data_IF_116201324682
#
_entry.id   IF_116201324682
#
_cell.length_a   1.000
_cell.length_b   1.000
_cell.length_c   1.000
_cell.angle_alpha   90.00
_cell.angle_beta   90.00
_cell.angle_gamma   90.00
#
_symmetry.space_group_name_H-M   'P 1'
#
loop_
_entity.id
_entity.type
_entity.pdbx_description
1 polymer ?
#
# COMPACT_ATOMS: atom_id res chain seq x y z
N UNK A 1 -15.99 -17.55 28.88
CA UNK A 1 -15.62 -16.92 27.50
C UNK A 1 -16.02 -15.55 27.44
N UNK A 2 -15.08 -14.75 27.23
CA UNK A 2 -15.63 -13.49 26.78
C UNK A 2 -15.70 -13.29 25.32
N UNK A 3 -17.24 -13.08 24.73
CA UNK A 3 -17.06 -13.17 23.35
C UNK A 3 -16.54 -11.65 22.90
N UNK A 4 -15.70 -12.02 21.47
CA UNK A 4 -14.78 -10.92 21.38
C UNK A 4 -15.91 -10.41 20.44
N UNK A 5 -16.72 -9.62 20.96
CA UNK A 5 -17.94 -8.82 19.74
C UNK A 5 -17.12 -7.67 18.91
N UNK A 6 -17.15 -8.17 17.55
CA UNK A 6 -16.37 -7.39 16.73
C UNK A 6 -16.84 -5.91 16.75
N UNK A 7 -16.12 -5.00 17.11
CA UNK A 7 -16.82 -3.31 17.83
C UNK A 7 -16.92 -2.15 16.75
N UNK A 8 -16.68 -3.01 15.08
CA UNK A 8 -16.78 -2.20 13.96
C UNK A 8 -17.66 -2.74 13.29
N UNK A 9 -18.72 -1.28 12.80
CA UNK A 9 -19.88 -1.62 12.13
C UNK A 9 -19.19 -1.26 10.53
N UNK A 10 -18.06 -0.97 10.15
CA UNK A 10 -17.53 -0.81 8.77
C UNK A 10 -16.08 -1.22 8.51
N UNK A 11 -15.91 -1.99 7.68
CA UNK A 11 -14.20 -2.45 6.78
C UNK A 11 -13.76 -1.74 6.83
N UNK A 12 -12.49 -1.87 7.17
CA UNK A 12 -11.10 -0.36 6.75
C UNK A 12 -10.18 -0.93 5.92
N UNK A 13 -10.20 -0.28 4.74
CA UNK A 13 -8.84 -0.29 3.74
C UNK A 13 -7.71 0.38 4.01
N UNK A 14 -6.41 0.04 4.04
CA UNK A 14 -5.37 0.53 4.22
C UNK A 14 -5.36 0.99 2.79
N UNK A 15 -4.69 2.14 2.51
CA UNK A 15 -4.34 2.37 1.09
C UNK A 15 -2.84 2.11 0.75
N UNK A 16 -2.59 1.10 -0.26
CA UNK A 16 -1.39 0.75 -0.93
C UNK A 16 0.01 2.00 -1.30
N UNK A 17 -0.92 3.37 -1.76
CA UNK A 17 -0.46 4.41 -1.77
C UNK A 17 -0.97 5.38 -1.26
N UNK A 18 -0.53 6.49 -0.14
CA UNK A 18 -1.09 7.71 0.64
C UNK A 18 -1.48 8.39 -0.59
N UNK A 19 -2.65 9.18 -0.15
CA UNK A 19 -3.68 9.64 -1.22
C UNK A 19 -3.47 11.33 -0.50
N UNK A 20 -2.72 12.04 -1.43
CA UNK A 20 -2.57 13.51 -1.20
C UNK A 20 -4.14 14.41 -1.10
N UNK A 21 -4.52 14.67 -0.11
CA UNK A 21 -5.75 15.72 0.36
C UNK A 21 -5.43 17.03 1.17
N UNK A 22 -6.20 17.86 1.05
CA UNK A 22 -6.62 19.16 1.77
C UNK A 22 -7.78 19.33 3.12
N UNK A 23 -7.40 19.72 4.28
CA UNK A 23 -8.30 19.82 5.41
C UNK A 23 -8.56 21.62 5.93
N UNK A 24 -9.06 21.94 5.70
CA UNK A 24 -9.87 23.29 6.68
C UNK A 24 -10.52 23.21 7.83
N UNK A 25 -9.98 23.66 8.57
CA UNK A 25 -10.42 24.00 10.15
C UNK A 25 -12.33 24.20 9.80
N UNK A 26 -13.25 23.34 10.75
CA UNK A 26 -14.53 23.58 9.96
C UNK A 26 -15.12 23.90 11.29
N UNK A 27 -14.74 23.12 12.39
CA UNK A 27 -15.48 23.56 13.61
C UNK A 27 -14.33 23.62 14.80
N UNK A 28 -14.87 24.19 15.66
CA UNK A 28 -14.39 24.19 17.38
C UNK A 28 -14.71 24.57 18.05
N UNK A 29 -14.92 22.91 18.64
CA UNK A 29 -15.94 23.05 20.17
C UNK A 29 -17.24 23.24 19.57
N UNK A 30 -18.00 22.42 18.68
CA UNK A 30 -18.90 22.87 18.19
C UNK A 30 -19.61 23.86 17.60
N UNK A 31 -18.35 24.86 17.47
CA UNK A 31 -18.57 26.33 16.95
C UNK A 31 -18.18 26.18 15.71
N UNK A 32 -18.95 26.56 14.58
CA UNK A 32 -18.36 26.72 13.37
C UNK A 32 -17.51 27.81 13.13
N UNK A 33 -16.24 27.69 12.51
CA UNK A 33 -15.59 29.36 12.00
C UNK A 33 -14.71 29.21 10.63
N UNK A 34 -14.94 30.50 10.39
CA UNK A 34 -14.75 30.71 8.62
C UNK A 34 -12.81 30.59 8.78
N UNK A 35 -12.06 29.49 8.61
CA UNK A 35 -10.43 29.91 8.30
C UNK A 35 -10.20 29.43 7.26
N UNK A 36 -9.52 30.70 6.29
CA UNK A 36 -9.39 30.60 5.14
C UNK A 36 -7.70 30.35 4.97
N UNK A 37 -7.15 29.15 5.98
CA UNK A 37 -6.25 28.54 5.42
C UNK A 37 -6.52 27.24 5.19
N UNK A 38 -5.75 26.41 4.10
CA UNK A 38 -5.99 24.66 3.55
C UNK A 38 -4.51 24.44 4.33
N UNK A 39 -4.45 22.98 4.45
CA UNK A 39 -4.08 22.40 5.57
C UNK A 39 -3.45 20.97 4.76
N UNK A 40 -2.27 21.11 3.72
CA UNK A 40 -2.12 19.61 3.00
C UNK A 40 -1.90 18.38 4.09
N UNK A 41 -2.57 17.19 4.21
CA UNK A 41 -3.00 15.81 4.35
C UNK A 41 -2.32 14.89 3.84
N UNK A 42 -2.29 13.60 4.24
CA UNK A 42 -2.05 12.73 3.55
C UNK A 42 -2.83 11.30 3.91
N UNK A 43 -3.86 11.11 3.19
CA UNK A 43 -4.58 9.88 3.86
C UNK A 43 -4.11 8.67 3.79
N UNK A 44 -4.13 7.66 4.96
CA UNK A 44 -3.37 7.01 5.23
C UNK A 44 -4.07 5.03 4.97
N UNK A 45 -5.48 5.52 5.47
CA UNK A 45 -6.66 4.65 5.29
C UNK A 45 -8.17 5.40 5.83
N UNK A 46 -8.80 4.23 4.90
CA UNK A 46 -10.44 4.64 4.84
C UNK A 46 -11.61 3.77 5.37
N UNK A 47 -12.65 4.58 5.67
CA UNK A 47 -13.86 3.39 6.22
C UNK A 47 -14.99 3.92 5.65
N UNK A 48 -16.53 2.88 5.99
CA UNK A 48 -16.90 3.66 5.80
C UNK A 48 -17.84 4.94 6.54
N UNK A 49 -17.12 4.87 7.64
CA UNK A 49 -17.18 5.70 9.15
C UNK A 49 -16.00 6.96 9.60
N UNK A 50 -14.75 6.67 8.76
CA UNK A 50 -13.88 7.50 9.28
C UNK A 50 -12.57 6.81 8.52
N UNK A 51 -11.48 7.73 8.70
CA UNK A 51 -10.20 7.77 8.55
C UNK A 51 -8.95 7.95 9.29
N UNK A 52 -7.68 7.69 9.08
CA UNK A 52 -6.60 8.10 9.01
C UNK A 52 -5.41 9.00 8.40
N UNK A 53 -5.22 10.27 8.89
CA UNK A 53 -4.74 10.78 8.20
C UNK A 53 -2.92 11.11 8.85
N UNK A 54 -2.24 11.87 8.14
CA UNK A 54 -0.94 12.58 8.61
C UNK A 54 -0.59 13.68 8.20
N UNK A 55 -0.14 14.79 8.87
CA UNK A 55 0.15 16.06 8.91
C UNK A 55 1.14 16.34 9.89
N UNK A 56 1.79 17.42 9.41
CA UNK A 56 2.79 18.41 10.77
C UNK A 56 1.87 18.69 11.74
N UNK A 57 1.14 19.09 11.68
CA UNK A 57 0.01 20.45 12.64
C UNK A 57 0.05 19.39 13.84
N UNK A 58 0.14 20.25 15.31
CA UNK A 58 -0.57 19.63 16.44
C UNK A 58 -1.63 19.65 16.62
N UNK A 59 -2.75 18.74 16.05
CA UNK A 59 -4.12 19.22 16.57
C UNK A 59 -4.72 18.74 18.59
N UNK A 60 -5.39 19.38 18.76
CA UNK A 60 -6.00 18.54 19.80
C UNK A 60 -7.10 17.55 19.78
N UNK A 61 -7.28 16.72 20.29
CA UNK A 61 -8.21 15.52 20.22
C UNK A 61 -10.19 16.30 20.90
N UNK A 62 -10.91 15.58 20.08
CA UNK A 62 -12.28 15.89 20.42
C UNK A 62 -12.59 17.31 20.44
N UNK A 63 -11.83 18.25 19.90
CA UNK A 63 -12.46 19.82 19.83
C UNK A 63 -12.56 20.51 18.22
N UNK A 64 -11.56 19.54 17.69
CA UNK A 64 -11.57 20.35 16.05
C UNK A 64 -12.40 19.25 15.57
N UNK A 65 -13.31 19.86 14.23
CA UNK A 65 -14.13 19.08 13.28
C UNK A 65 -12.77 19.62 11.83
N UNK A 66 -12.51 19.11 11.15
CA UNK A 66 -11.80 19.11 10.04
C UNK A 66 -12.78 19.07 8.91
N UNK A 67 -12.96 20.23 7.79
CA UNK A 67 -13.57 19.66 6.54
C UNK A 67 -12.08 18.56 5.48
N UNK A 68 -12.12 17.77 4.93
CA UNK A 68 -11.23 17.01 4.05
C UNK A 68 -11.58 16.98 2.96
N UNK A 69 -11.05 17.25 1.54
CA UNK A 69 -10.92 17.14 0.60
C UNK A 69 -10.20 15.99 -0.05
N UNK A 70 -10.72 15.33 -1.07
CA UNK A 70 -9.60 14.67 -1.27
C UNK A 70 -10.54 13.62 -2.40
N UNK A 71 -9.55 13.27 -3.51
CA UNK A 71 -10.21 12.20 -4.73
C UNK A 71 -9.69 11.00 -4.07
N UNK A 72 -10.66 9.82 -4.77
CA UNK A 72 -10.56 8.40 -4.43
C UNK A 72 -11.34 7.87 -5.42
N UNK A 73 -10.42 6.76 -6.12
CA UNK A 73 -11.38 6.12 -6.94
C UNK A 73 -12.41 7.24 -8.24
N UNK A 74 -11.50 8.21 -8.62
CA UNK A 74 -11.54 9.12 -9.89
C UNK A 74 -13.42 9.70 -8.98
N UNK A 75 -13.17 9.88 -7.78
CA UNK A 75 -14.59 10.83 -7.52
C UNK A 75 -14.09 11.40 -6.11
N UNK A 76 -14.32 12.85 -6.38
CA UNK A 76 -14.23 13.60 -5.22
C UNK A 76 -15.22 13.51 -3.79
N UNK A 77 -14.20 13.71 -2.71
CA UNK A 77 -15.00 13.49 -1.69
C UNK A 77 -14.65 14.81 -0.82
N UNK A 78 -15.86 14.99 -0.02
CA UNK A 78 -15.80 16.43 0.93
C UNK A 78 -16.33 15.79 2.19
N UNK A 79 -15.42 15.84 3.69
CA UNK A 79 -15.93 15.11 4.36
C UNK A 79 -15.52 15.88 5.47
N UNK A 80 -16.87 16.11 6.81
CA UNK A 80 -16.31 16.74 7.82
C UNK A 80 -15.84 15.50 8.86
N UNK A 81 -14.88 15.52 9.93
CA UNK A 81 -15.06 14.84 10.37
C UNK A 81 -13.90 15.23 12.07
N UNK A 82 -14.04 14.48 13.02
CA UNK A 82 -13.49 14.74 14.46
C UNK A 82 -12.44 14.30 14.58
N UNK A 83 -11.23 14.64 15.11
CA UNK A 83 -10.11 13.78 15.83
C UNK A 83 -10.66 13.30 16.82
N UNK A 84 -10.47 11.70 16.65
CA UNK A 84 -10.66 10.65 17.87
C UNK A 84 -9.58 10.05 18.49
N UNK A 85 -8.44 10.28 17.70
CA UNK A 85 -7.06 9.54 18.18
C UNK A 85 -5.66 10.73 17.29
N UNK A 86 -4.85 10.46 18.31
CA UNK A 86 -3.53 11.20 17.67
C UNK A 86 -2.50 10.54 18.08
N UNK A 87 -1.51 10.22 17.47
CA UNK A 87 -0.35 9.35 17.24
C UNK A 87 1.07 10.36 17.25
N UNK A 88 2.30 10.80 18.06
CA UNK A 88 3.32 11.29 16.91
C UNK A 88 4.10 10.64 16.32
N UNK A 89 4.86 11.18 15.67
CA UNK A 89 5.61 10.18 14.84
C UNK A 89 6.71 11.12 14.01
N UNK A 90 8.05 11.54 15.29
CA UNK A 90 8.70 12.62 14.85
C UNK A 90 8.36 13.77 14.55
N UNK A 91 8.61 13.99 13.17
CA UNK A 91 8.18 15.94 13.30
C UNK A 91 6.73 15.85 12.88
N UNK A 92 5.45 14.74 12.62
CA UNK A 92 4.48 14.73 11.77
C UNK A 92 3.64 13.79 13.31
N UNK A 93 2.36 14.26 12.75
CA UNK A 93 1.28 13.06 13.69
C UNK A 93 0.34 12.62 12.90
N UNK A 94 0.14 11.47 13.11
CA UNK A 94 -1.22 11.00 12.81
C UNK A 94 -2.37 11.04 13.25
N UNK A 95 -3.47 11.27 12.77
CA UNK A 95 -4.65 11.07 13.56
C UNK A 95 -5.53 9.93 13.19
N UNK A 96 -6.06 9.52 14.44
CA UNK A 96 -7.72 8.90 13.64
C UNK A 96 -8.70 9.61 13.59
N UNK A 97 -9.59 9.95 12.65
CA UNK A 97 -10.64 10.26 12.68
C UNK A 97 -12.09 9.80 12.33
N UNK A 98 -13.46 10.43 12.75
CA UNK A 98 -14.83 9.30 12.89
C UNK A 98 -15.49 10.23 11.82
N UNK A 99 -16.13 10.30 10.82
CA UNK A 99 -17.22 11.37 10.31
C UNK A 99 -17.93 11.62 10.95
N UNK A 100 -18.50 13.20 10.83
CA UNK A 100 -19.67 13.99 11.36
C UNK A 100 -20.59 14.24 9.90
N UNK A 101 -21.51 13.52 10.27
CA UNK A 101 -22.79 13.77 9.28
C UNK A 101 -22.33 13.47 7.59
N UNK A 102 -21.86 12.84 7.33
CA UNK A 102 -21.56 12.27 5.90
C UNK A 102 -22.51 11.99 5.13
N UNK A 103 -23.24 12.53 4.20
CA UNK A 103 -24.11 12.21 3.50
C UNK A 103 -23.62 11.24 2.37
N UNK A 104 -22.60 11.26 1.73
CA UNK A 104 -22.21 10.34 0.53
C UNK A 104 -21.51 8.83 1.11
N UNK A 105 -22.09 8.24 2.03
CA UNK A 105 -21.56 7.39 2.59
C UNK A 105 -21.33 5.91 2.10
N UNK A 106 -22.69 5.60 0.86
CA UNK A 106 -22.75 4.75 0.12
C UNK A 106 -21.83 4.79 -1.63
N UNK A 107 -21.37 5.98 -1.12
CA UNK A 107 -20.39 6.19 -2.52
C UNK A 107 -19.23 5.64 -2.27
N UNK A 108 -18.66 6.54 -1.07
CA UNK A 108 -17.54 5.83 -0.69
C UNK A 108 -17.32 4.36 -0.15
N UNK A 109 -18.33 3.73 0.34
CA UNK A 109 -18.33 2.10 0.57
C UNK A 109 -18.38 1.64 -0.90
N UNK A 110 -18.42 1.80 -1.99
CA UNK A 110 -18.43 1.31 -3.51
C UNK A 110 -17.36 1.48 -3.59
N UNK A 111 -16.12 2.59 -3.85
CA UNK A 111 -15.27 3.00 -4.16
C UNK A 111 -13.97 2.07 -3.11
N UNK A 112 -14.61 1.53 -1.69
CA UNK A 112 -13.84 0.85 -1.30
C UNK A 112 -13.57 -0.51 -1.13
N UNK A 113 -14.87 -0.94 -1.72
CA UNK A 113 -15.12 -2.36 -2.30
C UNK A 113 -14.57 -2.01 -3.67
N UNK A 114 -14.26 -1.45 -4.47
CA UNK A 114 -14.17 -1.16 -6.14
C UNK A 114 -12.40 -1.46 -5.69
N UNK A 115 -11.84 -0.10 -5.02
CA UNK A 115 -10.02 -0.37 -4.52
C UNK A 115 -10.02 -1.64 -3.89
N UNK A 116 -10.65 -2.31 -3.08
CA UNK A 116 -10.65 -3.62 -2.47
C UNK A 116 -10.56 -4.84 -3.40
N UNK A 117 -11.07 -4.93 -4.66
CA UNK A 117 -11.65 -5.89 -5.75
C UNK A 117 -10.15 -5.48 -6.63
N UNK A 118 -9.86 -4.12 -6.82
CA UNK A 118 -8.94 -4.10 -7.65
C UNK A 118 -7.22 -4.81 -7.06
N UNK A 119 -7.35 -3.94 -5.90
CA UNK A 119 -6.29 -4.68 -4.86
C UNK A 119 -6.13 -6.01 -4.26
N UNK A 120 -7.47 -6.89 -4.35
CA UNK A 120 -7.73 -8.16 -4.20
C UNK A 120 -7.21 -8.53 -5.22
N UNK A 121 -7.43 -8.12 -6.39
CA UNK A 121 -6.74 -9.03 -7.87
C UNK A 121 -5.10 -9.04 -7.57
N UNK A 122 -4.60 -8.15 -6.74
CA UNK A 122 -3.07 -8.52 -6.63
C UNK A 122 -2.86 -9.26 -5.69
N UNK A 123 -3.69 -9.22 -4.41
CA UNK A 123 -3.68 -10.74 -3.93
C UNK A 123 -3.93 -11.80 -4.59
N UNK A 124 -4.78 -11.74 -5.65
CA UNK A 124 -5.65 -12.71 -6.49
C UNK A 124 -4.64 -13.09 -7.14
N UNK A 125 -3.21 -12.24 -7.92
CA UNK A 125 -2.48 -12.21 -8.47
C UNK A 125 -1.26 -13.39 -7.82
N UNK A 126 -1.23 -13.13 -6.27
CA UNK A 126 -0.52 -14.31 -5.70
C UNK A 126 -1.05 -15.49 -5.53
N UNK A 127 -2.64 -15.81 -5.31
CA UNK A 127 -3.31 -16.98 -5.30
C UNK A 127 -3.50 -17.39 -6.48
N UNK A 128 -3.99 -16.68 -7.83
CA UNK A 128 -3.73 -17.39 -9.11
C UNK A 128 -2.41 -17.66 -9.16
N UNK A 129 -1.94 -17.47 -8.96
CA UNK A 129 -0.51 -17.72 -9.00
C UNK A 129 0.05 -19.49 -8.53
N UNK A 130 -0.90 -19.48 -7.65
CA UNK A 130 -1.18 -20.87 -7.32
C UNK A 130 -2.75 -22.06 -8.02
N UNK A 131 -3.30 -21.10 -8.68
CA UNK A 131 -4.76 -21.93 -9.30
C UNK A 131 -4.87 -22.04 -10.79
N UNK A 132 -4.18 -20.83 -11.50
CA UNK A 132 -4.53 -21.51 -12.65
C UNK A 132 -3.79 -22.41 -13.66
N UNK A 133 -4.87 -23.21 -14.60
CA UNK A 133 -4.24 -24.71 -15.47
C UNK A 133 -3.17 -23.81 -15.97
N UNK A 134 -2.62 -23.20 -16.64
CA UNK A 134 -0.90 -23.21 -17.36
C UNK A 134 0.30 -23.02 -16.34
N UNK A 135 0.04 -23.38 -14.77
CA UNK A 135 1.05 -23.19 -13.69
C UNK A 135 1.94 -24.27 -13.43
N UNK A 136 1.52 -25.42 -14.65
CA UNK A 136 2.29 -26.38 -14.31
C UNK A 136 3.59 -26.59 -14.83
N UNK A 137 3.78 -25.96 -15.80
CA UNK A 137 5.15 -25.62 -16.50
C UNK A 137 5.56 -24.33 -15.73
N UNK A 138 5.05 -23.17 -15.21
CA UNK A 138 5.99 -21.82 -14.65
C UNK A 138 6.07 -21.82 -13.05
N UNK A 139 5.04 -22.55 -12.40
CA UNK A 139 5.70 -23.18 -10.51
C UNK A 139 6.80 -24.10 -11.06
N UNK A 140 6.75 -24.81 -11.33
CA UNK A 140 7.68 -25.61 -11.75
C UNK A 140 9.42 -25.52 -11.85
N UNK A 141 9.06 -24.52 -12.98
CA UNK A 141 10.18 -23.26 -13.85
C UNK A 141 10.71 -23.09 -12.09
N UNK A 142 9.95 -22.43 -11.45
CA UNK A 142 9.94 -21.20 -10.63
C UNK A 142 11.03 -22.47 -9.35
N UNK A 143 10.28 -23.59 -8.97
CA UNK A 143 10.76 -24.59 -8.16
C UNK A 143 12.63 -25.23 -8.66
N UNK A 144 12.62 -25.24 -9.92
CA UNK A 144 13.82 -25.06 -10.38
C UNK A 144 14.91 -24.08 -10.40
N UNK A 145 14.15 -22.95 -9.57
CA UNK A 145 15.17 -21.63 -9.31
C UNK A 145 16.36 -22.12 -7.80
N UNK A 146 17.38 -22.23 -7.94
CA UNK A 146 18.08 -23.03 -6.96
C UNK A 146 18.50 -22.03 -5.55
N UNK A 147 18.11 -20.52 -5.79
CA UNK A 147 18.03 -19.43 -4.94
C UNK A 147 16.93 -18.88 -4.88
N UNK A 148 16.49 -18.02 -3.75
CA UNK A 148 15.75 -16.84 -3.44
C UNK A 148 14.92 -16.14 -4.82
N UNK A 149 14.06 -16.76 -5.29
CA UNK A 149 13.13 -15.86 -6.25
C UNK A 149 12.07 -15.10 -5.96
N UNK A 150 11.63 -14.02 -6.23
CA UNK A 150 10.78 -13.33 -6.05
C UNK A 150 9.64 -12.62 -7.21
N UNK A 151 8.44 -12.21 -6.72
CA UNK A 151 7.82 -11.44 -7.84
C UNK A 151 7.61 -10.30 -7.91
N UNK A 152 8.07 -9.70 -8.86
CA UNK A 152 8.11 -7.69 -8.17
C UNK A 152 7.41 -6.74 -9.26
N UNK A 153 6.71 -5.89 -8.76
CA UNK A 153 5.56 -4.99 -9.90
C UNK A 153 6.75 -4.12 -9.71
N UNK A 154 6.21 -3.11 -10.80
CA UNK A 154 6.36 -1.76 -11.59
C UNK A 154 6.80 -1.09 -10.34
N UNK A 155 5.82 -0.94 -8.93
CA UNK A 155 6.34 -0.35 -7.62
C UNK A 155 7.19 -1.10 -7.10
N UNK A 156 7.86 -1.84 -7.40
CA UNK A 156 8.96 -2.68 -6.65
C UNK A 156 8.13 -3.50 -5.29
N UNK A 157 7.01 -3.70 -5.28
CA UNK A 157 6.39 -4.61 -4.25
C UNK A 157 6.85 -5.87 -4.44
N UNK A 158 7.19 -6.37 -3.45
CA UNK A 158 7.63 -8.06 -3.33
C UNK A 158 7.03 -8.82 -2.94
N UNK A 159 6.62 -9.89 -3.62
CA UNK A 159 6.50 -11.57 -3.15
C UNK A 159 7.05 -12.76 -3.11
N UNK A 160 7.48 -13.67 -2.31
CA UNK A 160 8.36 -14.61 -2.24
C UNK A 160 7.57 -15.44 -3.64
N UNK A 161 8.51 -16.01 -4.44
CA UNK A 161 8.15 -16.67 -5.55
C UNK A 161 8.23 -18.57 -5.21
N UNK A 162 9.14 -18.81 -4.60
CA UNK A 162 10.14 -19.79 -4.07
C UNK A 162 9.95 -20.28 -2.04
N UNK A 163 10.34 -21.46 -2.00
CA UNK A 163 10.15 -21.86 -0.75
C UNK A 163 11.62 -21.01 -0.14
N UNK A 164 12.80 -20.96 -0.73
CA UNK A 164 13.87 -20.16 -0.45
C UNK A 164 13.69 -18.95 -0.21
N UNK A 165 12.73 -18.10 -0.96
CA UNK A 165 12.63 -16.24 -0.49
C UNK A 165 11.71 -16.16 0.51
N UNK A 166 10.42 -17.58 0.54
CA UNK A 166 9.87 -17.30 2.19
C UNK A 166 10.64 -17.39 3.25
N UNK A 167 11.85 -18.59 3.23
CA UNK A 167 12.39 -18.42 4.34
C UNK A 167 13.28 -17.36 4.75
N UNK A 168 13.30 -16.54 3.96
CA UNK A 168 14.17 -15.14 3.75
C UNK A 168 13.29 -14.21 4.52
N UNK A 169 11.69 -14.96 4.78
CA UNK A 169 10.74 -13.53 5.75
C UNK A 169 10.53 -12.94 5.04
N UNK A 170 10.87 -13.35 3.35
CA UNK A 170 10.13 -11.65 2.68
C UNK A 170 8.30 -11.53 2.99
N UNK A 171 8.29 -10.00 3.31
CA UNK A 171 6.81 -9.87 3.78
C UNK A 171 6.02 -9.31 2.36
N UNK A 172 5.20 -9.52 2.25
CA UNK A 172 4.12 -9.13 0.97
C UNK A 172 3.63 -7.90 1.22
N UNK A 173 4.32 -6.72 -0.42
CA UNK A 173 4.02 -5.67 -0.19
C UNK A 173 4.80 -4.51 0.58
N UNK A 174 6.28 -4.92 0.85
CA UNK A 174 7.23 -4.33 1.02
C UNK A 174 8.19 -3.81 -0.05
N UNK A 175 8.74 -3.02 -0.14
CA UNK A 175 10.04 -2.69 -1.35
C UNK A 175 10.85 -3.69 -1.55
N UNK A 176 11.05 -4.29 -2.74
CA UNK A 176 12.43 -5.02 -2.78
C UNK A 176 13.48 -4.83 -2.19
N UNK A 177 13.85 -3.69 -2.21
CA UNK A 177 15.39 -2.71 -1.83
C UNK A 177 15.37 -2.89 -0.28
N UNK A 178 13.99 -2.74 0.31
CA UNK A 178 14.05 -2.81 1.88
C UNK A 178 14.46 -4.41 2.78
N UNK A 179 13.42 -5.11 1.52
CA UNK A 179 13.51 -7.13 2.03
C UNK A 179 14.51 -7.33 1.42
N UNK A 180 14.76 -7.22 0.34
CA UNK A 180 16.09 -8.55 -0.15
C UNK A 180 17.13 -7.64 0.32
N UNK A 181 17.40 -6.56 0.10
CA UNK A 181 18.91 -5.70 0.49
C UNK A 181 18.98 -4.79 1.17
N UNK A 182 18.13 -4.73 2.43
CA UNK A 182 17.95 -3.67 3.61
C UNK A 182 18.47 -2.41 3.48
N UNK A 183 17.95 -1.82 2.27
CA UNK A 183 18.67 -0.27 1.71
C UNK A 183 17.29 0.22 1.81
N UNK A 184 17.32 1.78 2.08
CA UNK A 184 16.29 2.89 2.05
C UNK A 184 16.19 2.93 0.38
N UNK A 185 16.73 2.72 -1.03
CA UNK A 185 16.88 3.20 -1.88
C UNK A 185 16.75 1.91 -2.52
N UNK A 186 16.39 2.26 -3.78
CA UNK A 186 16.76 1.33 -5.19
C UNK A 186 18.16 0.65 -5.40
N UNK A 187 18.31 -0.41 -5.38
CA UNK A 187 20.01 -0.22 -5.75
C UNK A 187 20.37 -0.20 -7.45
N UNK A 188 21.87 0.45 -7.13
CA UNK A 188 21.87 0.99 -7.92
C UNK A 188 22.34 0.47 -9.66
N UNK A 189 22.18 -1.72 -9.34
CA UNK A 189 22.35 -2.24 -9.92
C UNK A 189 20.55 -3.23 -10.47
N UNK A 190 20.14 -2.24 -10.44
CA UNK A 190 18.35 -2.73 -10.93
C UNK A 190 18.06 -2.43 -12.24
N UNK A 191 17.77 -3.44 -12.53
CA UNK A 191 17.31 -2.90 -14.19
C UNK A 191 15.86 -3.66 -14.39
N UNK A 192 15.04 -3.21 -13.14
CA UNK A 192 13.25 -3.15 -13.24
C UNK A 192 12.78 -2.41 -14.44
N UNK A 193 13.29 -1.27 -14.14
CA UNK A 193 12.14 -0.70 -15.58
C UNK A 193 12.67 -0.84 -17.30
N UNK A 194 14.29 -1.28 -16.89
CA UNK A 194 14.41 -1.95 -18.42
C UNK A 194 13.42 -3.39 -18.64
N UNK A 195 13.90 -4.04 -17.94
CA UNK A 195 12.86 -5.36 -17.69
C UNK A 195 11.08 -5.57 -17.50
N UNK A 196 10.72 -4.01 -17.43
CA UNK A 196 9.45 -3.95 -17.86
C UNK A 196 8.94 -3.89 -18.94
N UNK A 197 9.98 -3.31 -20.20
CA UNK A 197 9.92 -2.42 -21.18
C UNK A 197 10.67 -4.05 -22.04
N UNK A 198 10.60 -5.34 -21.83
CA UNK A 198 11.77 -6.19 -22.30
C UNK A 198 11.01 -7.46 -22.33
N UNK A 199 10.76 -8.03 -23.43
CA UNK A 199 10.53 -9.37 -23.81
C UNK A 199 11.03 -10.43 -23.35
N UNK A 200 12.62 -10.61 -23.32
CA UNK A 200 13.60 -10.94 -22.98
C UNK A 200 14.17 -11.32 -21.73
N UNK A 201 14.86 -12.02 -20.97
CA UNK A 201 15.56 -12.35 -19.91
C UNK A 201 16.52 -10.78 -19.92
N UNK A 202 16.59 -10.40 -18.99
CA UNK A 202 17.34 -9.13 -18.82
C UNK A 202 18.63 -9.47 -17.59
N UNK A 203 19.44 -9.49 -18.05
CA UNK A 203 21.18 -9.72 -16.86
C UNK A 203 21.70 -8.18 -16.75
N UNK A 204 22.37 -8.84 -15.46
CA UNK A 204 23.34 -7.62 -14.26
C UNK A 204 24.28 -8.22 -13.62
N UNK A 205 25.14 -7.91 -13.50
CA UNK A 205 26.25 -8.06 -12.23
C UNK A 205 25.69 -7.42 -11.29
N UNK A 206 25.52 -8.21 -10.13
CA UNK A 206 25.25 -7.46 -8.47
C UNK A 206 25.58 -7.99 -7.63
N UNK A 207 25.85 -7.40 -6.75
CA UNK A 207 26.60 -8.12 -5.49
C UNK A 207 25.28 -8.82 -4.48
N UNK A 208 24.92 -9.78 -4.22
CA UNK A 208 24.13 -10.28 -2.77
C UNK A 208 24.75 -11.61 -2.32
N UNK A 209 24.40 -11.04 -1.01
CA UNK A 209 25.06 -11.23 0.57
C UNK A 209 26.68 -11.34 0.45
N UNK A 210 27.02 -10.59 -0.30
CA UNK A 210 28.69 -10.34 -0.02
C UNK A 210 29.17 -11.04 -1.38
N UNK A 211 28.83 -11.76 -1.88
CA UNK A 211 29.40 -12.25 -3.33
C UNK A 211 28.82 -11.78 -4.70
N UNK A 212 29.46 -11.41 -5.75
CA UNK A 212 28.86 -11.57 -7.21
C UNK A 212 28.05 -12.21 -7.20
N UNK A 213 26.81 -11.48 -8.17
CA UNK A 213 26.21 -12.55 -8.52
C UNK A 213 25.54 -11.97 -9.69
N UNK A 214 24.59 -13.14 -10.13
CA UNK A 214 24.43 -12.86 -11.76
C UNK A 214 22.48 -12.52 -11.44
N UNK A 215 22.10 -11.14 -11.19
CA UNK A 215 20.79 -10.83 -11.03
C UNK A 215 19.90 -10.60 -12.50
N UNK A 216 18.54 -11.52 -12.28
CA UNK A 216 17.99 -11.57 -13.26
C UNK A 216 16.57 -11.39 -13.24
N UNK A 217 15.96 -10.66 -14.48
CA UNK A 217 14.52 -10.02 -14.33
C UNK A 217 13.68 -11.00 -15.71
N UNK A 218 12.89 -11.30 -15.81
CA UNK A 218 11.99 -11.81 -16.46
C UNK A 218 10.89 -11.33 -16.21
N UNK A 219 10.28 -10.49 -17.60
CA UNK A 219 8.66 -10.19 -17.31
C UNK A 219 7.60 -11.37 -17.98
N UNK A 220 6.90 -11.29 -17.30
CA UNK A 220 5.39 -12.24 -16.98
C UNK A 220 4.38 -11.44 -18.17
N UNK A 221 4.71 -10.77 -19.32
CA UNK A 221 3.23 -10.10 -20.00
C UNK A 221 2.65 -9.42 -19.22
N UNK A 222 2.02 -9.74 -17.71
CA UNK A 222 1.14 -8.99 -17.34
C UNK A 222 1.32 -7.48 -15.91
N UNK A 223 2.92 -7.59 -16.63
CA UNK A 223 3.72 -6.20 -15.71
C UNK A 223 4.40 -6.81 -14.13
N UNK A 224 4.67 -8.00 -14.20
CA UNK A 224 5.37 -8.99 -13.02
C UNK A 224 6.62 -9.02 -13.62
N UNK A 225 7.03 -9.04 -12.55
CA UNK A 225 8.85 -9.68 -13.22
C UNK A 225 9.20 -10.50 -12.11
N UNK A 226 9.66 -11.30 -12.79
CA UNK A 226 10.43 -12.52 -11.42
C UNK A 226 11.98 -12.12 -11.49
N UNK A 227 12.40 -11.98 -10.39
CA UNK A 227 13.76 -11.41 -10.12
C UNK A 227 14.42 -12.75 -9.32
N UNK A 228 15.35 -13.21 -9.80
CA UNK A 228 16.26 -14.18 -8.75
C UNK A 228 18.10 -13.21 -9.00
N UNK A 229 19.00 -14.44 -8.32
CA UNK A 229 20.43 -14.41 -8.28
C UNK A 229 20.63 -15.81 -8.95
N UNK A 230 22.00 -15.33 -9.26
CA UNK A 230 22.39 -16.85 -9.74
C UNK A 230 24.15 -17.07 -9.45
#
# INVERSE_FOLDING_TARGET
MLENKEKRQYFRVDLFQAIPASAKIYAVNSRRIEVNKIIPVTLLNLSGSGLRIRMTYNLPIDVIILNINFEFENQNFNVCARVIRKIKKGTTYEYGMKFVDFQNINGLIYCLNMYKIKNTKFRKVEMDLRVQKYIGCFVRFLDLIESPAFIITDYRLVVAANALAQDQGIKLGERCYQTVHNRTAVCEHCRLEKALCSDHLIENEAPFVRQKCIARWLNTEDGLIIHYFI
#
